data_IF_421795184700
#
_entry.id   IF_421795184700
#
_cell.length_a   1.000
_cell.length_b   1.000
_cell.length_c   1.000
_cell.angle_alpha   90.00
_cell.angle_beta   90.00
_cell.angle_gamma   90.00
#
_symmetry.space_group_name_H-M   'P 1'
#
loop_
_entity.id
_entity.type
_entity.pdbx_description
1 polymer ?
#
# COMPACT_ATOMS: atom_id res chain seq x y z
N UNK A 1 -5.83 -31.80 21.78
CA UNK A 1 -5.05 -31.64 23.26
C UNK A 1 -3.39 -31.39 22.41
N UNK A 2 -3.13 -30.07 22.49
CA UNK A 2 -1.34 -30.55 22.04
C UNK A 2 -0.53 -30.97 23.32
N UNK A 3 0.14 -31.86 23.02
CA UNK A 3 1.15 -32.22 24.24
C UNK A 3 1.90 -30.93 24.96
N UNK A 4 1.65 -31.06 26.29
CA UNK A 4 2.39 -30.00 26.97
C UNK A 4 3.54 -30.36 26.70
N UNK A 5 5.02 -29.48 25.97
CA UNK A 5 6.07 -29.79 25.95
C UNK A 5 6.70 -29.33 27.63
N UNK A 6 8.06 -30.42 28.03
CA UNK A 6 8.40 -30.01 29.07
C UNK A 6 9.62 -28.46 28.89
N UNK A 7 9.75 -28.05 29.94
CA UNK A 7 10.66 -26.61 29.48
C UNK A 7 12.20 -27.37 29.54
N UNK A 8 12.64 -28.41 29.84
CA UNK A 8 13.50 -29.03 29.47
C UNK A 8 14.29 -29.50 28.05
N UNK A 9 12.81 -29.31 27.10
CA UNK A 9 13.17 -29.79 26.06
C UNK A 9 13.70 -28.63 24.95
N UNK A 10 13.38 -27.37 25.45
CA UNK A 10 13.49 -26.10 25.18
C UNK A 10 15.40 -25.41 25.52
N UNK A 11 15.87 -26.42 25.56
CA UNK A 11 17.14 -25.99 26.16
C UNK A 11 18.34 -26.35 24.41
N UNK A 12 18.83 -25.01 24.04
CA UNK A 12 20.14 -25.31 23.08
C UNK A 12 21.34 -26.40 23.58
N UNK A 13 22.00 -27.34 22.78
CA UNK A 13 22.82 -28.52 23.38
C UNK A 13 23.63 -27.67 23.79
N UNK A 14 24.98 -27.76 24.77
CA UNK A 14 26.33 -27.16 25.42
C UNK A 14 27.03 -27.01 23.97
N UNK A 15 28.11 -26.47 23.55
CA UNK A 15 28.68 -25.85 22.09
C UNK A 15 27.66 -25.75 20.96
N UNK A 16 26.73 -25.83 21.49
CA UNK A 16 25.96 -25.45 19.60
C UNK A 16 26.69 -24.39 18.95
N UNK A 17 26.61 -23.07 19.24
CA UNK A 17 27.65 -22.02 18.47
C UNK A 17 28.81 -22.60 17.81
N UNK A 18 29.93 -23.51 18.40
CA UNK A 18 30.78 -24.26 18.01
C UNK A 18 30.47 -25.12 17.01
N UNK A 19 29.38 -26.13 17.11
CA UNK A 19 29.05 -27.39 16.17
C UNK A 19 28.30 -26.63 15.08
N UNK A 20 27.85 -25.63 15.36
CA UNK A 20 27.08 -25.24 13.88
C UNK A 20 28.43 -24.67 13.47
N UNK A 21 29.32 -23.76 13.31
CA UNK A 21 30.08 -23.30 13.03
C UNK A 21 30.81 -24.16 12.23
N UNK A 22 31.69 -25.32 12.92
CA UNK A 22 32.19 -26.68 12.33
C UNK A 22 32.02 -26.67 11.08
N UNK A 23 30.81 -27.53 11.11
CA UNK A 23 29.65 -27.77 10.49
C UNK A 23 29.17 -26.90 9.09
N UNK A 24 29.42 -25.74 9.33
CA UNK A 24 28.90 -24.59 8.50
C UNK A 24 30.15 -24.75 7.28
N UNK A 25 31.40 -24.15 8.09
CA UNK A 25 32.84 -24.31 7.08
C UNK A 25 33.07 -25.59 6.55
N UNK A 26 32.83 -26.47 6.80
CA UNK A 26 32.46 -28.56 5.86
C UNK A 26 32.09 -28.01 5.26
N UNK A 27 30.58 -27.60 5.21
CA UNK A 27 29.53 -27.59 4.34
C UNK A 27 30.07 -26.14 3.06
N UNK A 28 30.22 -25.45 3.69
CA UNK A 28 30.88 -23.95 2.63
C UNK A 28 31.98 -24.47 2.07
N UNK A 29 33.17 -25.84 2.44
CA UNK A 29 34.39 -26.19 1.90
C UNK A 29 33.92 -26.93 0.93
N UNK A 30 32.92 -27.87 1.11
CA UNK A 30 31.96 -29.10 0.13
C UNK A 30 32.81 -30.13 0.47
N UNK A 31 33.06 -30.36 1.93
CA UNK A 31 34.12 -31.75 2.54
C UNK A 31 33.21 -32.09 3.39
N UNK A 32 32.05 -32.13 3.00
CA UNK A 32 30.82 -33.16 3.88
C UNK A 32 30.42 -34.23 3.94
N UNK A 33 29.58 -34.94 4.60
CA UNK A 33 28.77 -36.41 4.46
C UNK A 33 27.47 -35.83 4.92
N UNK A 34 26.60 -36.46 4.55
CA UNK A 34 25.45 -36.69 4.79
C UNK A 34 24.71 -37.00 6.26
N UNK A 35 25.64 -37.42 6.94
CA UNK A 35 25.68 -37.32 8.21
C UNK A 35 25.95 -35.73 9.40
N UNK A 36 27.34 -35.07 8.69
CA UNK A 36 26.68 -33.70 8.78
C UNK A 36 25.84 -32.93 8.48
N UNK A 37 25.32 -33.04 7.48
CA UNK A 37 24.21 -32.21 6.77
C UNK A 37 23.39 -31.87 7.95
N UNK A 38 22.32 -33.55 8.08
CA UNK A 38 21.18 -34.02 8.56
C UNK A 38 22.25 -33.62 10.31
N UNK A 39 22.64 -33.53 10.81
CA UNK A 39 23.36 -32.62 12.59
C UNK A 39 22.92 -31.16 12.21
N UNK A 40 23.47 -30.61 11.11
CA UNK A 40 23.18 -29.06 10.76
C UNK A 40 21.82 -28.93 10.53
N UNK A 41 21.26 -29.75 10.25
CA UNK A 41 19.52 -29.46 10.34
C UNK A 41 18.84 -29.55 11.02
N UNK A 42 19.39 -30.74 12.33
CA UNK A 42 18.60 -30.88 13.36
C UNK A 42 19.16 -29.66 14.12
N UNK A 43 20.24 -29.18 13.94
CA UNK A 43 20.93 -28.41 15.02
C UNK A 43 20.18 -26.55 14.89
N UNK A 44 20.14 -26.57 13.49
CA UNK A 44 18.95 -25.56 13.11
C UNK A 44 17.59 -25.47 13.51
N UNK A 45 17.02 -26.43 13.27
CA UNK A 45 15.24 -26.79 13.83
C UNK A 45 15.40 -26.94 15.14
N UNK A 46 16.17 -27.35 16.04
CA UNK A 46 16.14 -26.95 17.55
C UNK A 46 16.60 -25.06 18.01
N UNK A 47 17.25 -24.65 16.51
CA UNK A 47 17.47 -22.98 17.22
C UNK A 47 16.20 -22.34 17.24
N UNK A 48 15.58 -22.71 15.48
CA UNK A 48 14.51 -22.19 15.42
C UNK A 48 13.16 -22.54 16.16
N UNK A 49 13.19 -23.56 16.69
CA UNK A 49 12.16 -23.62 18.14
C UNK A 49 12.53 -23.13 19.38
N UNK A 50 13.95 -23.03 19.84
CA UNK A 50 14.61 -22.27 21.01
C UNK A 50 14.15 -20.92 21.10
N UNK A 51 14.83 -20.46 19.62
CA UNK A 51 14.79 -18.56 19.42
C UNK A 51 12.96 -18.31 19.15
N UNK A 52 12.48 -19.32 18.26
CA UNK A 52 10.83 -18.65 18.38
C UNK A 52 9.61 -18.48 19.61
N UNK A 53 10.24 -19.72 20.55
CA UNK A 53 9.62 -19.97 22.15
C UNK A 53 10.00 -19.12 22.90
N UNK A 54 11.33 -17.95 22.63
CA UNK A 54 11.63 -16.94 23.25
C UNK A 54 11.35 -15.67 22.67
N UNK A 55 10.45 -15.59 21.59
CA UNK A 55 9.79 -14.53 20.49
C UNK A 55 11.20 -13.76 20.23
N UNK A 56 12.57 -14.32 19.97
CA UNK A 56 13.51 -13.57 19.76
C UNK A 56 13.68 -13.60 18.05
N UNK A 57 13.78 -12.41 17.25
CA UNK A 57 13.82 -12.23 15.95
C UNK A 57 15.33 -13.03 15.02
N UNK A 58 15.65 -13.08 15.83
CA UNK A 58 16.82 -14.11 15.64
C UNK A 58 16.28 -16.02 15.08
N UNK A 59 15.34 -16.44 15.82
CA UNK A 59 14.70 -17.36 14.58
C UNK A 59 14.47 -17.73 13.08
N UNK A 60 13.94 -16.32 12.54
CA UNK A 60 14.14 -15.89 11.38
C UNK A 60 15.15 -16.29 10.65
N UNK A 61 16.35 -16.04 11.37
CA UNK A 61 17.80 -16.47 10.73
C UNK A 61 18.07 -17.74 10.53
N UNK A 62 17.63 -18.18 11.85
CA UNK A 62 18.01 -19.64 11.61
C UNK A 62 17.08 -20.38 10.81
N UNK A 63 16.02 -19.97 10.27
CA UNK A 63 15.07 -20.82 9.21
C UNK A 63 15.42 -20.34 8.00
N UNK A 64 15.97 -18.91 7.77
CA UNK A 64 16.84 -18.63 6.52
C UNK A 64 17.95 -19.57 6.20
N UNK A 65 18.72 -19.86 7.02
CA UNK A 65 19.84 -20.25 6.88
C UNK A 65 19.50 -22.36 6.65
N UNK A 66 18.44 -22.89 7.37
CA UNK A 66 17.93 -24.45 7.25
C UNK A 66 17.60 -23.89 5.80
N UNK A 67 16.35 -23.42 5.43
CA UNK A 67 16.34 -23.37 3.84
C UNK A 67 16.99 -22.99 2.65
N UNK A 68 18.14 -22.25 2.81
CA UNK A 68 19.45 -22.09 2.01
C UNK A 68 20.23 -23.47 2.13
N UNK A 69 20.05 -23.97 3.08
CA UNK A 69 21.24 -25.40 2.86
C UNK A 69 20.63 -26.23 2.91
N UNK A 70 19.35 -26.56 2.37
CA UNK A 70 18.33 -27.56 1.89
C UNK A 70 17.83 -27.51 0.47
N UNK A 71 18.47 -26.47 0.40
CA UNK A 71 18.06 -25.84 -1.38
C UNK A 71 19.76 -25.49 -2.13
N UNK A 72 21.02 -26.06 -1.41
CA UNK A 72 21.66 -26.23 -2.01
C UNK A 72 22.20 -27.41 -3.08
N UNK A 73 22.37 -27.22 -4.59
CA UNK A 73 22.45 -28.48 -5.39
C UNK A 73 23.22 -29.48 -4.59
N UNK A 74 24.21 -29.29 -4.48
CA UNK A 74 25.46 -30.46 -3.46
C UNK A 74 24.69 -30.76 -2.53
N UNK A 75 23.87 -30.45 -1.71
CA UNK A 75 23.25 -30.65 -0.82
C UNK A 75 22.10 -31.90 -1.20
N UNK A 76 21.47 -31.14 -1.83
CA UNK A 76 20.12 -32.15 -2.79
C UNK A 76 20.66 -33.35 -3.51
N UNK A 77 21.82 -33.32 -4.00
CA UNK A 77 21.83 -34.09 -5.13
C UNK A 77 22.76 -35.16 -4.00
N UNK A 78 22.83 -35.12 -2.93
CA UNK A 78 23.60 -36.18 -1.89
C UNK A 78 22.22 -37.01 -1.39
N UNK A 79 21.19 -36.35 -0.74
CA UNK A 79 20.36 -36.49 -0.26
C UNK A 79 19.85 -36.94 -1.25
N UNK A 80 19.41 -37.04 -2.87
CA UNK A 80 18.39 -38.29 -3.76
C UNK A 80 19.37 -39.06 -3.85
N UNK A 81 21.21 -39.06 -3.66
CA UNK A 81 21.71 -39.97 -4.20
C UNK A 81 21.32 -41.60 -3.38
N UNK A 82 21.02 -41.08 -1.87
CA UNK A 82 20.68 -42.17 -1.10
C UNK A 82 19.51 -43.51 -1.37
N UNK A 83 18.74 -42.09 -2.05
CA UNK A 83 17.49 -43.14 -2.54
C UNK A 83 17.42 -43.89 -3.72
N UNK A 84 18.83 -43.87 -4.44
CA UNK A 84 19.58 -44.96 -5.56
C UNK A 84 19.97 -46.14 -4.97
N UNK A 85 20.65 -46.10 -3.76
CA UNK A 85 22.05 -47.10 -3.37
C UNK A 85 21.31 -48.40 -2.51
N UNK A 86 20.20 -48.20 -1.99
CA UNK A 86 19.76 -48.90 -1.15
C UNK A 86 18.74 -50.50 -2.44
N UNK A 87 18.85 -50.22 -3.82
CA UNK A 87 17.76 -51.34 -4.53
C UNK A 87 19.11 -52.07 -5.86
N UNK A 88 20.78 -51.94 -5.11
CA UNK A 88 21.28 -52.53 -5.92
C UNK A 88 22.27 -54.06 -4.73
N UNK A 89 22.02 -54.21 -3.97
CA UNK A 89 23.12 -55.30 -3.48
C UNK A 89 22.07 -56.16 -2.65
N UNK A 90 21.68 -57.28 -3.55
CA UNK A 90 21.55 -58.82 -3.57
C UNK A 90 20.97 -58.92 -4.95
N UNK A 91 23.05 -59.43 -5.27
CA UNK A 91 22.58 -60.40 -6.06
C UNK A 91 23.44 -61.94 -5.53
N UNK A 92 22.39 -62.35 -4.71
CA UNK A 92 22.67 -64.04 -4.34
C UNK A 92 21.99 -64.94 -5.64
N UNK A 93 22.84 -66.04 -5.70
CA UNK A 93 22.11 -66.79 -6.90
C UNK A 93 20.89 -68.05 -6.11
N UNK A 94 20.68 -68.19 -7.26
CA UNK A 94 19.27 -68.88 -7.48
C UNK A 94 19.04 -70.10 -7.39
N UNK A 95 18.64 -70.77 -6.04
CA UNK A 95 18.14 -72.38 -6.15
C UNK A 95 16.99 -71.91 -4.84
N UNK A 96 15.59 -72.87 -5.16
CA UNK A 96 14.47 -73.25 -4.45
C UNK A 96 13.54 -71.99 -4.43
N UNK A 97 12.34 -72.00 -5.33
CA UNK A 97 10.98 -71.62 -5.72
C UNK A 97 10.32 -71.61 -4.50
N UNK A 98 10.71 -70.47 -3.53
CA UNK A 98 9.50 -70.15 -2.85
C UNK A 98 8.21 -69.29 -3.08
N UNK A 99 7.45 -69.77 -2.93
CA UNK A 99 5.70 -69.16 -3.43
C UNK A 99 5.73 -68.13 -2.41
N UNK A 100 6.42 -66.65 -3.39
CA UNK A 100 5.84 -65.33 -2.25
C UNK A 100 4.30 -65.30 -2.62
N UNK A 101 3.83 -65.27 -1.62
CA UNK A 101 2.56 -64.90 -1.46
C UNK A 101 2.10 -63.53 -2.27
N UNK A 102 0.72 -63.50 -3.29
CA UNK A 102 0.66 -62.34 -4.15
C UNK A 102 0.64 -60.80 -3.35
N UNK A 103 0.27 -60.72 -1.41
CA UNK A 103 0.18 -59.56 -0.96
C UNK A 103 1.42 -58.61 -0.88
N UNK A 104 2.39 -58.98 -1.04
CA UNK A 104 3.76 -57.92 -1.02
C UNK A 104 4.04 -57.10 -1.93
N UNK A 105 3.34 -57.88 -3.17
CA UNK A 105 3.44 -57.23 -4.83
C UNK A 105 2.46 -56.02 -5.09
N UNK A 106 1.24 -55.97 -4.41
CA UNK A 106 0.84 -54.72 -4.20
C UNK A 106 1.17 -53.13 -3.29
N UNK A 107 1.53 -54.06 -2.26
CA UNK A 107 2.01 -52.85 -1.09
C UNK A 107 3.40 -51.85 -2.17
N UNK A 108 4.18 -52.41 -2.81
CA UNK A 108 5.33 -52.15 -3.57
C UNK A 108 5.08 -51.12 -4.96
N UNK A 109 3.92 -51.86 -5.44
CA UNK A 109 3.13 -50.70 -6.23
C UNK A 109 2.68 -49.24 -5.73
N UNK A 110 2.07 -49.46 -4.72
CA UNK A 110 1.11 -48.21 -4.14
C UNK A 110 2.02 -47.64 -3.70
N UNK A 111 3.26 -47.97 -2.92
CA UNK A 111 4.82 -47.01 -2.44
C UNK A 111 5.51 -46.19 -3.49
N UNK A 112 5.39 -47.35 -4.64
CA UNK A 112 5.85 -46.33 -5.99
C UNK A 112 5.19 -45.74 -6.36
N UNK A 113 3.40 -45.47 -6.46
CA UNK A 113 2.76 -44.05 -7.15
C UNK A 113 2.51 -43.26 -5.50
N UNK A 114 2.74 -43.54 -3.97
CA UNK A 114 2.76 -42.63 -3.53
C UNK A 114 4.10 -41.37 -3.74
N UNK A 115 5.14 -42.46 -3.87
CA UNK A 115 6.54 -41.61 -4.19
C UNK A 115 6.76 -40.71 -5.12
N UNK A 116 5.63 -41.09 -6.51
CA UNK A 116 5.51 -40.57 -8.06
C UNK A 116 4.73 -39.33 -7.67
N UNK A 117 3.53 -39.59 -6.65
CA UNK A 117 2.70 -38.40 -6.65
C UNK A 117 3.38 -37.54 -5.52
N UNK A 118 4.83 -37.56 -4.31
CA UNK A 118 4.73 -36.24 -3.69
C UNK A 118 6.37 -35.56 -4.44
N UNK A 119 6.76 -36.53 -5.79
CA UNK A 119 7.73 -35.95 -6.55
C UNK A 119 7.27 -34.87 -7.59
N UNK A 120 5.54 -35.28 -7.67
CA UNK A 120 5.10 -33.99 -8.74
C UNK A 120 4.71 -32.96 -8.13
N UNK A 121 4.23 -33.25 -6.05
CA UNK A 121 4.23 -31.87 -5.50
C UNK A 121 5.39 -31.29 -5.02
N UNK A 122 6.47 -31.98 -5.11
CA UNK A 122 7.67 -30.94 -4.54
C UNK A 122 7.95 -30.50 -6.16
N UNK A 123 7.88 -30.73 -7.14
CA UNK A 123 8.47 -30.02 -8.44
C UNK A 123 7.46 -28.83 -8.55
N UNK A 124 5.82 -29.37 -8.25
CA UNK A 124 5.01 -27.74 -8.12
C UNK A 124 5.53 -26.90 -7.10
N UNK A 125 5.99 -27.15 -6.39
CA UNK A 125 6.55 -25.93 -5.15
C UNK A 125 7.48 -25.47 -5.41
N UNK A 126 8.40 -26.21 -6.08
CA UNK A 126 9.85 -25.51 -6.92
C UNK A 126 9.46 -24.39 -8.26
N UNK A 127 8.47 -25.01 -9.22
CA UNK A 127 7.85 -24.13 -9.84
C UNK A 127 7.26 -22.90 -9.19
N UNK A 128 6.53 -23.29 -8.09
CA UNK A 128 6.34 -21.68 -7.75
C UNK A 128 6.68 -20.51 -7.15
N UNK A 129 8.21 -21.20 -6.58
CA UNK A 129 9.29 -20.56 -6.62
C UNK A 129 9.96 -19.40 -7.78
N UNK A 130 9.70 -20.49 -8.53
CA UNK A 130 10.49 -19.43 -9.91
C UNK A 130 9.85 -18.14 -10.29
N UNK A 131 8.38 -18.81 -10.61
CA UNK A 131 7.40 -17.52 -10.80
C UNK A 131 7.12 -16.20 -9.49
N UNK A 132 7.74 -16.97 -8.12
CA UNK A 132 8.01 -15.33 -6.95
C UNK A 132 8.92 -14.56 -7.33
N UNK A 133 9.94 -15.63 -7.69
CA UNK A 133 11.08 -14.48 -8.05
C UNK A 133 11.26 -13.79 -9.54
N UNK A 134 10.68 -14.22 -10.53
CA UNK A 134 9.71 -13.38 -11.46
C UNK A 134 9.64 -12.18 -11.45
N UNK A 135 8.17 -12.30 -10.33
CA UNK A 135 7.30 -11.98 -9.90
C UNK A 135 8.47 -10.53 -9.32
N UNK A 136 8.71 -10.69 -8.61
CA UNK A 136 9.97 -9.50 -7.64
C UNK A 136 10.99 -9.28 -8.49
N UNK A 137 11.66 -9.93 -9.34
CA UNK A 137 12.63 -9.24 -10.64
C UNK A 137 11.71 -7.89 -11.34
N UNK A 138 10.23 -8.37 -11.64
CA UNK A 138 9.73 -7.25 -12.54
C UNK A 138 8.85 -5.91 -11.33
N UNK A 139 8.79 -6.23 -10.33
CA UNK A 139 8.07 -5.30 -9.45
C UNK A 139 9.90 -4.81 -8.88
N UNK A 140 11.50 -5.26 -9.02
CA UNK A 140 12.18 -4.11 -8.43
C UNK A 140 12.09 -3.38 -10.20
N UNK A 141 11.69 -4.30 -11.15
CA UNK A 141 12.39 -2.80 -12.46
C UNK A 141 11.30 -1.92 -12.54
N UNK A 142 10.17 -2.12 -12.12
CA UNK A 142 8.83 -1.18 -12.23
C UNK A 142 9.13 -0.23 -11.22
N UNK A 143 9.84 -0.47 -10.03
CA UNK A 143 9.87 0.42 -9.10
C UNK A 143 11.29 1.22 -9.28
N UNK A 144 12.43 0.58 -9.97
CA UNK A 144 13.44 1.68 -10.73
C UNK A 144 13.23 2.37 -11.56
N UNK A 145 12.08 2.66 -12.31
CA UNK A 145 11.39 3.09 -13.30
C UNK A 145 10.61 4.23 -12.50
N UNK A 146 10.03 3.91 -11.48
CA UNK A 146 9.25 5.00 -10.87
C UNK A 146 10.50 6.03 -9.92
N UNK A 147 11.44 5.88 -9.46
CA UNK A 147 12.70 6.54 -9.03
C UNK A 147 13.20 7.11 -9.98
N UNK A 148 13.13 6.75 -11.29
CA UNK A 148 13.74 7.43 -12.72
C UNK A 148 12.97 8.55 -13.31
N UNK A 149 11.45 8.17 -12.70
CA UNK A 149 10.42 9.74 -12.36
C UNK A 149 10.63 10.53 -11.77
N UNK A 150 10.83 10.35 -10.69
CA UNK A 150 10.90 11.10 -9.64
C UNK A 150 12.18 12.01 -9.39
N UNK A 151 13.41 11.12 -9.57
CA UNK A 151 14.61 11.78 -10.17
C UNK A 151 14.34 13.02 -10.95
N UNK A 152 13.89 12.73 -12.09
CA UNK A 152 13.48 13.59 -13.08
C UNK A 152 12.99 14.76 -13.25
N UNK A 153 12.07 14.44 -12.47
CA UNK A 153 10.47 15.11 -11.74
C UNK A 153 11.66 16.58 -10.62
N UNK A 154 12.33 15.89 -9.53
CA UNK A 154 13.04 16.32 -8.64
C UNK A 154 14.37 17.37 -9.37
N UNK A 155 15.12 17.03 -10.44
CA UNK A 155 16.13 17.74 -11.71
C UNK A 155 14.73 18.74 -12.14
N UNK A 156 13.94 18.73 -12.47
CA UNK A 156 13.24 19.67 -13.59
C UNK A 156 12.97 21.26 -12.63
N UNK A 157 12.20 20.15 -11.53
CA UNK A 157 11.75 21.41 -10.23
C UNK A 157 13.27 21.97 -9.62
N UNK A 158 14.11 21.64 -9.63
CA UNK A 158 15.93 22.20 -9.54
C UNK A 158 15.89 23.34 -10.36
N UNK A 159 16.12 22.61 -12.22
CA UNK A 159 15.96 23.70 -12.55
C UNK A 159 15.25 25.26 -12.96
N UNK A 160 14.23 24.83 -12.80
CA UNK A 160 13.03 26.18 -12.78
C UNK A 160 13.18 26.28 -11.17
N UNK A 161 13.65 26.18 -10.64
CA UNK A 161 14.24 27.17 -9.09
C UNK A 161 15.12 28.22 -9.60
N UNK A 162 16.33 27.44 -9.61
CA UNK A 162 17.39 28.30 -10.50
C UNK A 162 17.14 29.08 -11.60
N UNK A 163 16.39 29.14 -12.91
CA UNK A 163 16.04 30.15 -13.64
C UNK A 163 15.12 31.23 -12.60
N UNK A 164 14.07 30.83 -11.65
CA UNK A 164 13.15 31.92 -10.96
C UNK A 164 14.55 32.96 -10.13
N UNK A 165 15.50 31.73 -9.56
CA UNK A 165 16.43 33.08 -8.95
C UNK A 165 17.42 33.80 -9.95
N UNK A 166 17.81 33.29 -11.01
CA UNK A 166 18.35 34.01 -12.03
C UNK A 166 17.51 35.35 -12.50
N UNK A 167 16.60 34.90 -12.93
CA UNK A 167 15.53 35.88 -13.43
C UNK A 167 15.56 37.03 -12.26
N UNK A 168 15.31 36.62 -11.14
CA UNK A 168 15.23 37.60 -9.99
C UNK A 168 16.45 38.34 -9.25
N UNK A 169 17.86 37.79 -10.02
CA UNK A 169 18.97 38.61 -9.65
C UNK A 169 19.08 39.70 -11.08
N UNK A 170 18.57 39.36 -12.36
CA UNK A 170 18.62 40.38 -13.66
C UNK A 170 17.77 41.39 -13.02
N UNK A 171 16.14 40.97 -12.59
CA UNK A 171 15.57 42.22 -11.90
C UNK A 171 16.57 43.54 -11.14
N UNK A 172 16.64 42.52 -10.26
CA UNK A 172 17.48 43.15 -8.96
C UNK A 172 18.79 44.37 -9.82
N UNK A 173 19.18 43.63 -10.45
CA UNK A 173 20.51 44.27 -11.36
C UNK A 173 19.85 45.74 -12.64
N UNK A 174 18.64 45.15 -12.81
CA UNK A 174 18.34 46.33 -13.73
C UNK A 174 17.56 47.45 -13.11
N UNK A 175 17.30 47.18 -11.84
CA UNK A 175 16.38 48.41 -10.71
C UNK A 175 17.33 49.36 -10.25
N UNK A 176 18.73 48.90 -10.66
CA UNK A 176 19.81 49.38 -9.76
C UNK A 176 20.84 50.35 -10.63
N UNK A 177 20.51 50.65 -12.02
CA UNK A 177 20.87 51.06 -13.15
C UNK A 177 20.52 52.92 -12.44
N UNK A 178 21.50 53.72 -12.26
CA UNK A 178 20.97 55.22 -11.78
C UNK A 178 20.76 55.47 -12.98
N UNK A 179 19.26 55.91 -12.84
CA UNK A 179 18.65 56.97 -13.83
C UNK A 179 19.51 58.10 -13.96
N UNK A 180 20.24 58.42 -14.81
CA UNK A 180 21.28 59.81 -15.28
C UNK A 180 19.95 60.70 -15.33
N UNK A 181 19.73 61.56 -14.65
CA UNK A 181 19.40 62.58 -14.31
C UNK A 181 19.89 63.47 -15.77
N UNK A 182 19.24 62.92 -17.34
CA UNK A 182 19.40 64.55 -18.16
C UNK A 182 18.27 65.09 -18.12
N UNK A 183 18.34 66.17 -17.37
CA UNK A 183 17.22 67.56 -17.48
C UNK A 183 16.72 68.04 -19.00
N UNK A 184 16.02 68.13 -19.00
CA UNK A 184 15.41 69.14 -20.16
C UNK A 184 14.53 69.51 -19.65
N UNK A 185 14.33 70.98 -19.15
CA UNK A 185 12.66 71.69 -18.98
C UNK A 185 12.15 71.42 -20.66
N UNK A 186 11.27 71.57 -20.81
CA UNK A 186 10.45 72.44 -21.45
C UNK A 186 9.47 71.90 -21.25
N UNK A 187 8.59 73.75 -21.58
CA UNK A 187 7.25 73.91 -21.14
C UNK A 187 6.05 73.59 -22.32
N UNK A 188 5.12 73.31 -21.55
CA UNK A 188 3.66 73.94 -21.95
C UNK A 188 3.33 73.70 -23.90
N UNK A 189 2.28 72.99 -24.61
CA UNK A 189 1.37 73.63 -25.59
C UNK A 189 0.09 72.46 -25.25
N UNK A 190 -1.08 72.81 -25.53
CA UNK A 190 -1.90 71.94 -25.75
C UNK A 190 -2.11 72.05 -27.25
N UNK A 191 -3.04 71.09 -28.12
CA UNK A 191 -3.84 71.29 -28.89
C UNK A 191 -4.17 69.85 -29.37
N UNK A 192 -5.42 69.89 -29.49
CA UNK A 192 -6.20 68.34 -30.08
C UNK A 192 -5.96 67.81 -31.78
N UNK A 193 -6.12 66.80 -32.19
CA UNK A 193 -6.75 66.19 -33.00
C UNK A 193 -6.31 64.50 -33.54
N UNK A 194 -7.27 63.79 -33.60
CA UNK A 194 -7.37 62.66 -34.99
C UNK A 194 -6.39 61.67 -34.77
N UNK A 195 -7.67 61.02 -34.23
CA UNK A 195 -6.72 59.39 -34.45
C UNK A 195 -6.90 58.82 -36.63
N UNK A 196 -6.38 58.30 -36.86
CA UNK A 196 -6.56 57.87 -38.29
C UNK A 196 -7.36 56.35 -37.83
N UNK A 197 -8.71 56.31 -38.83
CA UNK A 197 -9.21 54.98 -39.27
C UNK A 197 -8.00 53.83 -39.81
N UNK A 198 -7.61 53.31 -39.63
CA UNK A 198 -7.27 52.05 -40.12
C UNK A 198 -7.81 50.29 -40.18
N UNK A 199 -8.41 50.27 -41.14
CA UNK A 199 -8.99 49.02 -40.84
C UNK A 199 -8.07 47.58 -40.21
N UNK A 200 -8.53 46.89 -39.57
CA UNK A 200 -7.61 45.52 -39.99
C UNK A 200 -9.33 44.52 -39.15
N UNK A 201 -9.38 44.05 -40.34
CA UNK A 201 -10.67 42.60 -40.29
C UNK A 201 -10.04 41.52 -39.54
N UNK A 202 -11.01 40.68 -38.72
CA UNK A 202 -10.87 39.43 -38.74
C UNK A 202 -9.84 38.76 -37.31
N UNK A 203 -10.38 38.58 -36.74
CA UNK A 203 -10.77 37.26 -35.46
C UNK A 203 -11.21 37.26 -34.18
N UNK A 204 -12.67 36.50 -34.32
CA UNK A 204 -13.25 36.40 -33.03
C UNK A 204 -12.60 35.55 -31.99
N UNK A 205 -12.54 36.32 -30.49
CA UNK A 205 -12.07 35.50 -29.61
C UNK A 205 -13.20 36.11 -28.88
N UNK A 206 -14.08 35.49 -27.88
CA UNK A 206 -15.43 35.57 -26.81
C UNK A 206 -13.99 35.85 -25.41
N UNK A 207 -15.13 37.12 -24.56
CA UNK A 207 -15.28 37.23 -23.73
C UNK A 207 -14.21 37.15 -22.22
N UNK A 208 -13.60 38.12 -22.25
CA UNK A 208 -12.71 38.31 -20.74
C UNK A 208 -13.92 39.65 -20.34
N UNK A 209 -14.55 39.77 -19.32
CA UNK A 209 -15.11 41.00 -18.60
C UNK A 209 -13.77 40.91 -17.51
N UNK A 210 -13.06 42.09 -17.76
CA UNK A 210 -12.43 42.32 -16.31
C UNK A 210 -13.80 43.05 -15.62
N UNK A 211 -14.30 42.45 -14.12
CA UNK A 211 -14.43 42.94 -12.81
C UNK A 211 -13.56 43.37 -12.22
N UNK A 212 -12.79 44.55 -11.76
CA UNK A 212 -12.58 44.84 -10.81
C UNK A 212 -13.12 45.00 -9.20
N UNK A 213 -13.48 44.23 -8.67
CA UNK A 213 -14.27 44.02 -6.99
C UNK A 213 -12.77 44.10 -6.11
N UNK A 214 -13.33 45.70 -5.63
CA UNK A 214 -12.01 45.88 -4.37
C UNK A 214 -12.89 44.96 -2.82
N UNK A 215 -12.20 43.95 -2.78
CA UNK A 215 -12.61 42.56 -1.75
C UNK A 215 -12.20 43.22 -0.55
N UNK A 216 -12.80 44.52 0.44
CA UNK A 216 -12.48 44.28 1.76
C UNK A 216 -12.41 42.77 2.45
N UNK A 217 -11.37 42.25 2.80
CA UNK A 217 -11.37 41.37 4.02
C UNK A 217 -12.12 41.25 5.21
N UNK A 218 -13.62 41.11 5.15
CA UNK A 218 -14.47 41.21 6.49
C UNK A 218 -14.07 39.35 6.92
N UNK A 219 -12.79 38.99 7.56
CA UNK A 219 -12.54 38.02 8.10
C UNK A 219 -14.04 37.76 9.29
N UNK A 220 -15.15 37.11 9.00
CA UNK A 220 -15.86 37.05 9.45
C UNK A 220 -16.36 35.23 8.73
N UNK A 221 -15.31 34.34 8.33
CA UNK A 221 -15.58 33.23 8.21
C UNK A 221 -15.69 32.05 9.58
N UNK A 222 -17.27 31.83 9.69
CA UNK A 222 -17.08 31.00 11.05
C UNK A 222 -17.54 29.45 10.52
N UNK A 223 -16.27 28.97 9.99
CA UNK A 223 -15.95 28.06 9.58
C UNK A 223 -16.74 26.79 10.65
N UNK A 224 -18.02 26.84 10.36
CA UNK A 224 -18.64 25.59 11.53
C UNK A 224 -18.20 23.76 11.02
N UNK A 225 -16.68 24.11 10.74
CA UNK A 225 -16.53 22.31 10.87
C UNK A 225 -17.57 21.02 11.42
N UNK A 226 -18.29 20.88 10.57
CA UNK A 226 -19.06 19.82 10.82
C UNK A 226 -18.27 18.48 11.73
N UNK A 227 -18.65 18.69 12.68
CA UNK A 227 -17.62 17.50 13.82
C UNK A 227 -18.35 16.15 14.17
N UNK A 228 -19.28 16.05 13.36
CA UNK A 228 -19.79 15.09 13.92
C UNK A 228 -19.67 13.74 12.76
N UNK A 229 -18.87 13.70 11.82
CA UNK A 229 -17.89 12.85 11.11
C UNK A 229 -16.96 12.40 11.64
N UNK A 230 -16.37 12.41 13.02
CA UNK A 230 -14.80 11.91 13.71
C UNK A 230 -15.77 11.12 14.84
N UNK A 231 -16.93 11.57 14.95
CA UNK A 231 -17.45 9.97 16.24
C UNK A 231 -17.68 8.87 16.31
N UNK A 232 -16.93 7.96 15.38
CA UNK A 232 -16.56 6.63 14.96
C UNK A 232 -15.84 6.55 16.18
N UNK A 233 -14.47 6.83 16.22
CA UNK A 233 -13.44 6.40 16.84
C UNK A 233 -13.27 6.43 18.50
N UNK A 234 -13.30 5.83 19.15
CA UNK A 234 -13.38 5.81 20.54
C UNK A 234 -11.85 6.85 21.03
N UNK A 235 -10.50 6.84 20.42
CA UNK A 235 -9.51 7.28 20.32
C UNK A 235 -9.72 9.03 20.49
N UNK A 236 -10.83 9.86 19.02
CA UNK A 236 -11.04 11.13 18.89
C UNK A 236 -11.89 11.49 20.52
N UNK A 237 -12.65 10.76 20.93
CA UNK A 237 -13.02 10.96 22.20
C UNK A 237 -12.33 11.46 22.83
N UNK A 238 -11.70 10.35 23.90
CA UNK A 238 -10.65 10.92 24.91
C UNK A 238 -9.96 11.84 24.38
N UNK A 239 -8.92 12.21 23.21
CA UNK A 239 -8.57 13.18 22.58
C UNK A 239 -8.83 14.45 22.67
N UNK A 240 -10.18 14.67 22.27
CA UNK A 240 -11.54 15.73 21.81
C UNK A 240 -11.55 15.94 23.44
N UNK A 241 -11.85 15.53 24.24
CA UNK A 241 -12.31 15.45 25.77
C UNK A 241 -10.84 16.37 26.48
N UNK A 242 -9.85 15.54 26.41
CA UNK A 242 -8.40 16.24 27.00
C UNK A 242 -8.31 17.63 26.38
N UNK A 243 -8.46 17.49 24.77
CA UNK A 243 -8.16 19.23 24.02
C UNK A 243 -9.53 20.10 24.67
N UNK A 244 -10.63 19.71 25.03
CA UNK A 244 -11.87 20.17 25.63
C UNK A 244 -11.32 20.66 26.82
N UNK A 245 -11.46 19.80 27.69
CA UNK A 245 -11.02 20.25 28.68
C UNK A 245 -9.67 21.03 29.33
N UNK A 246 -8.66 21.50 28.58
CA UNK A 246 -7.70 22.22 27.80
C UNK A 246 -8.29 23.51 27.80
N UNK A 247 -9.67 23.76 27.32
CA UNK A 247 -9.70 24.57 26.10
C UNK A 247 -10.90 25.53 26.99
N UNK A 248 -11.67 24.64 28.06
CA UNK A 248 -12.92 25.32 28.83
C UNK A 248 -11.63 25.31 30.03
N UNK A 249 -10.34 25.10 30.48
CA UNK A 249 -9.57 26.10 31.72
C UNK A 249 -9.40 27.37 30.77
N UNK A 250 -9.53 27.82 29.93
CA UNK A 250 -9.44 29.33 29.20
C UNK A 250 -10.21 30.22 29.73
N UNK A 251 -11.69 29.96 29.72
CA UNK A 251 -12.93 30.75 29.73
C UNK A 251 -12.84 31.43 31.25
N UNK A 252 -12.77 30.46 32.28
CA UNK A 252 -12.83 31.06 33.60
C UNK A 252 -11.69 31.70 34.23
N UNK A 253 -11.87 33.36 34.07
CA UNK A 253 -11.09 34.32 34.96
C UNK A 253 -10.57 33.70 36.46
N UNK A 254 -10.72 32.64 37.03
CA UNK A 254 -10.09 32.81 38.43
C UNK A 254 -8.18 32.57 38.64
N UNK A 255 -7.93 33.97 38.33
CA UNK A 255 -6.52 33.90 38.00
C UNK A 255 -5.51 33.61 38.90
N UNK A 256 -5.72 32.84 40.22
CA UNK A 256 -5.06 33.27 41.36
C UNK A 256 -4.27 31.60 41.74
N UNK A 257 -4.17 30.57 40.48
CA UNK A 257 -3.28 29.76 40.76
C UNK A 257 -2.19 29.61 39.20
N UNK A 258 -1.15 30.55 39.26
CA UNK A 258 -0.13 30.60 38.25
C UNK A 258 1.06 29.17 38.36
N UNK A 259 0.50 28.10 39.12
CA UNK A 259 2.04 26.99 39.50
C UNK A 259 1.31 26.11 38.37
N UNK A 260 0.93 25.61 37.58
CA UNK A 260 0.60 24.54 36.51
C UNK A 260 0.09 24.10 35.50
N UNK A 261 0.61 25.30 34.37
CA UNK A 261 0.79 25.24 33.12
C UNK A 261 2.22 24.71 32.47
N UNK A 262 2.41 23.38 32.88
CA UNK A 262 3.77 22.75 32.05
C UNK A 262 3.46 22.69 30.14
N UNK A 263 3.46 24.27 30.13
CA UNK A 263 3.44 23.87 28.08
C UNK A 263 4.49 22.70 27.35
N UNK A 264 5.11 22.54 28.12
CA UNK A 264 6.05 21.47 27.75
C UNK A 264 5.38 19.97 27.70
N UNK A 265 4.68 19.56 28.68
CA UNK A 265 3.43 18.40 28.68
C UNK A 265 2.70 18.91 27.74
N UNK A 266 2.14 19.78 27.46
CA UNK A 266 0.66 20.15 26.42
C UNK A 266 1.72 19.47 25.14
N UNK A 267 3.05 20.18 24.72
CA UNK A 267 3.59 19.93 23.83
C UNK A 267 4.33 18.35 23.27
N UNK A 268 4.92 17.71 24.65
CA UNK A 268 4.81 16.29 23.95
C UNK A 268 4.03 15.49 24.03
N UNK A 269 2.48 15.88 24.74
CA UNK A 269 1.51 15.07 24.44
C UNK A 269 1.05 15.28 22.95
N UNK A 270 1.12 16.55 22.23
CA UNK A 270 0.86 16.89 21.11
C UNK A 270 1.58 16.25 20.31
N UNK A 271 2.67 15.72 20.34
CA UNK A 271 3.91 15.21 19.69
C UNK A 271 3.77 13.45 19.91
N UNK A 272 3.38 12.97 20.76
CA UNK A 272 2.65 11.69 21.08
C UNK A 272 1.73 11.02 20.62
N UNK A 273 0.65 12.34 19.65
CA UNK A 273 -0.86 12.36 19.05
C UNK A 273 -0.10 12.13 17.72
N UNK A 274 0.63 13.40 17.14
CA UNK A 274 0.89 13.45 15.59
C UNK A 274 1.84 12.05 15.46
N UNK A 275 2.81 11.83 16.02
CA UNK A 275 3.55 10.21 16.27
C UNK A 275 2.66 9.17 15.90
N UNK A 276 1.82 8.99 16.82
CA UNK A 276 0.44 7.81 16.90
C UNK A 276 -0.32 7.99 15.15
N UNK A 277 -0.56 9.47 15.00
CA UNK A 277 -1.29 9.10 13.57
C UNK A 277 -0.23 8.67 12.27
N UNK A 278 1.01 8.82 12.70
CA UNK A 278 1.75 8.37 11.32
C UNK A 278 2.27 6.49 11.56
N UNK A 279 2.00 6.07 12.67
CA UNK A 279 2.06 5.28 13.17
C UNK A 279 1.33 4.51 12.51
N UNK A 280 -0.39 5.05 12.43
CA UNK A 280 -1.63 4.03 12.11
C UNK A 280 -1.12 4.53 10.36
N UNK A 281 -0.56 5.50 9.95
CA UNK A 281 -0.36 5.22 8.38
C UNK A 281 0.29 4.73 7.94
N UNK A 282 1.58 4.31 8.52
CA UNK A 282 2.17 3.06 8.26
C UNK A 282 1.95 1.74 8.41
N UNK A 283 0.98 1.18 9.63
CA UNK A 283 0.09 0.09 9.75
C UNK A 283 -0.70 0.13 8.70
N UNK A 284 -1.49 1.15 8.02
CA UNK A 284 -2.62 0.99 7.05
C UNK A 284 -1.72 0.71 5.29
N UNK A 285 -0.81 1.28 5.39
CA UNK A 285 0.60 1.20 3.95
C UNK A 285 0.45 -0.05 4.05
N UNK A 286 1.12 -1.07 5.55
CA UNK A 286 1.66 -2.37 5.59
C UNK A 286 0.35 -3.69 5.31
N UNK A 287 -0.99 -3.27 5.62
CA UNK A 287 -2.17 -3.89 5.77
C UNK A 287 -2.59 -4.12 4.36
N UNK A 288 -2.41 -2.82 3.53
CA UNK A 288 -2.21 -2.60 1.96
C UNK A 288 -1.82 -3.31 0.76
N UNK A 289 -0.30 -3.37 1.84
CA UNK A 289 0.53 -4.25 0.89
C UNK A 289 0.38 -5.60 1.04
N UNK A 290 0.10 -6.37 2.01
CA UNK A 290 -0.03 -7.36 2.16
C UNK A 290 -1.36 -7.76 1.82
N UNK A 291 -2.32 -7.18 1.54
CA UNK A 291 -3.48 -7.65 1.10
C UNK A 291 -3.65 -7.69 -0.60
N UNK A 292 -2.65 -6.56 -1.15
CA UNK A 292 -2.34 -7.32 -2.50
C UNK A 292 -1.50 -7.99 -2.80
N UNK A 293 -0.37 -8.27 -1.73
CA UNK A 293 -0.19 -9.95 -1.97
C UNK A 293 -0.61 -11.05 -1.99
N UNK A 294 -1.54 -11.24 -1.27
CA UNK A 294 -2.71 -11.90 -1.03
C UNK A 294 -3.91 -11.96 -2.27
N UNK A 295 -3.93 -11.08 -2.46
CA UNK A 295 -4.85 -10.89 -3.81
C UNK A 295 -4.35 -11.35 -4.67
N UNK A 296 -3.19 -11.42 -5.05
CA UNK A 296 -1.98 -11.74 -6.20
C UNK A 296 -1.75 -13.28 -6.22
N UNK A 297 -1.88 -13.70 -5.13
CA UNK A 297 -1.77 -15.80 -4.66
C UNK A 297 -3.11 -15.89 -5.19
N UNK A 298 -4.00 -15.60 -4.49
CA UNK A 298 -5.20 -15.88 -4.71
C UNK A 298 -5.53 -16.20 -6.75
N UNK A 299 -5.46 -15.09 -7.04
CA UNK A 299 -5.70 -14.82 -8.74
C UNK A 299 -4.90 -15.79 -9.09
N UNK A 300 -3.46 -15.85 -8.57
CA UNK A 300 -2.47 -16.82 -9.47
C UNK A 300 -3.07 -18.14 -9.52
N UNK A 301 -3.30 -18.68 -7.77
CA UNK A 301 -3.94 -19.52 -7.94
C UNK A 301 -5.21 -20.40 -8.67
N UNK A 302 -5.52 -19.79 -8.23
CA UNK A 302 -7.37 -19.83 -9.17
C UNK A 302 -7.19 -19.52 -10.77
N UNK A 303 -5.96 -18.83 -11.66
CA UNK A 303 -5.24 -18.60 -12.84
C UNK A 303 -5.43 -20.32 -12.91
N UNK A 304 -4.23 -20.78 -11.91
CA UNK A 304 -3.42 -21.84 -12.49
C UNK A 304 -4.50 -23.27 -12.34
N UNK A 305 -5.33 -23.39 -11.92
CA UNK A 305 -6.16 -24.81 -11.00
C UNK A 305 -7.39 -24.68 -12.63
N UNK A 306 -7.80 -23.04 -13.07
CA UNK A 306 -8.75 -23.00 -14.54
C UNK A 306 -8.25 -23.61 -15.72
N UNK A 307 -6.61 -23.15 -15.70
CA UNK A 307 -5.61 -23.22 -17.19
C UNK A 307 -5.24 -25.40 -16.78
N UNK A 308 -5.12 -25.98 -16.00
CA UNK A 308 -4.97 -27.25 -15.41
C UNK A 308 -6.46 -28.15 -15.63
N UNK A 309 -7.73 -27.49 -15.60
CA UNK A 309 -8.07 -27.97 -15.61
C UNK A 309 -9.47 -28.12 -17.28
N UNK A 310 -8.81 -27.13 -18.12
CA UNK A 310 -9.11 -26.32 -19.81
C UNK A 310 -8.06 -28.11 -19.98
N UNK A 311 -6.52 -28.02 -19.59
CA UNK A 311 -5.52 -28.57 -20.12
C UNK A 311 -6.15 -30.10 -19.99
N UNK A 312 -6.85 -30.75 -19.13
CA UNK A 312 -6.92 -31.92 -18.82
C UNK A 312 -8.21 -32.43 -19.68
N UNK A 313 -9.54 -31.22 -19.77
CA UNK A 313 -10.17 -31.53 -20.65
C UNK A 313 -9.96 -31.75 -22.22
N UNK A 314 -9.25 -31.07 -22.37
CA UNK A 314 -8.61 -31.04 -24.05
C UNK A 314 -7.98 -32.17 -24.11
N UNK A 315 -6.99 -32.51 -23.50
CA UNK A 315 -6.26 -34.09 -23.29
C UNK A 315 -7.22 -34.95 -23.69
N UNK A 316 -7.88 -34.74 -22.68
CA UNK A 316 -8.82 -36.11 -22.61
C UNK A 316 -9.73 -36.56 -23.72
N UNK A 317 -10.34 -34.87 -24.67
CA UNK A 317 -11.19 -35.18 -25.62
C UNK A 317 -9.92 -35.44 -26.81
N UNK A 318 -9.13 -34.78 -27.15
CA UNK A 318 -7.86 -35.34 -27.88
C UNK A 318 -7.42 -36.77 -28.08
N UNK A 319 -7.82 -37.47 -27.11
CA UNK A 319 -7.47 -38.44 -26.77
C UNK A 319 -8.60 -39.60 -27.51
N UNK A 320 -9.73 -38.84 -26.97
CA UNK A 320 -11.22 -40.12 -28.20
C UNK A 320 -11.76 -39.36 -29.45
N UNK A 321 -10.49 -38.63 -30.56
CA UNK A 321 -10.79 -37.72 -31.09
C UNK A 321 -10.10 -38.92 -32.64
N UNK A 322 -11.31 -39.57 -33.35
CA UNK A 322 -10.77 -40.40 -33.92
C UNK A 322 -9.78 -40.45 -35.41
N UNK A 323 -9.91 -38.84 -35.53
CA UNK A 323 -8.96 -38.27 -37.00
C UNK A 323 -8.41 -37.56 -36.45
N UNK A 324 -7.06 -37.28 -37.38
CA UNK A 324 -6.13 -36.46 -36.97
C UNK A 324 -6.59 -35.13 -37.09
N UNK A 325 -7.80 -34.61 -37.95
CA UNK A 325 -8.09 -33.68 -38.07
C UNK A 325 -8.82 -32.91 -37.48
N UNK A 326 -9.16 -33.57 -36.74
CA UNK A 326 -10.48 -33.34 -35.19
C UNK A 326 -9.63 -33.09 -34.18
N UNK A 327 -8.65 -33.90 -33.77
CA UNK A 327 -6.99 -33.79 -33.05
C UNK A 327 -6.50 -32.19 -33.34
N UNK A 328 -6.50 -32.06 -34.20
CA UNK A 328 -5.86 -30.61 -34.71
C UNK A 328 -6.56 -29.28 -34.05
N UNK A 329 -8.07 -29.38 -34.82
CA UNK A 329 -8.67 -28.55 -34.16
C UNK A 329 -9.28 -28.63 -32.64
N UNK A 330 -9.11 -29.52 -32.05
CA UNK A 330 -9.11 -29.51 -30.40
C UNK A 330 -8.09 -28.90 -29.53
N UNK A 331 -6.60 -29.52 -30.54
CA UNK A 331 -5.45 -28.45 -29.86
C UNK A 331 -5.98 -26.97 -30.18
N UNK A 332 -6.29 -26.30 -31.53
CA UNK A 332 -6.73 -24.80 -31.97
C UNK A 332 -7.45 -24.27 -30.54
N UNK A 333 -8.22 -25.16 -30.58
CA UNK A 333 -9.54 -24.43 -29.78
C UNK A 333 -9.10 -24.44 -28.34
N UNK A 334 -8.38 -25.66 -27.99
CA UNK A 334 -7.43 -25.69 -26.30
C UNK A 334 -7.11 -24.49 -26.41
N UNK A 335 -5.19 -23.93 -27.26
CA UNK A 335 -4.86 -22.84 -27.53
C UNK A 335 -5.80 -21.31 -27.12
N UNK A 336 -6.46 -21.42 -27.93
CA UNK A 336 -7.68 -20.44 -27.73
C UNK A 336 -8.30 -19.98 -26.37
N UNK A 337 -8.93 -20.76 -25.71
CA UNK A 337 -9.62 -21.05 -24.29
C UNK A 337 -8.82 -20.70 -23.40
N UNK A 338 -7.26 -21.09 -23.89
CA UNK A 338 -6.12 -20.47 -22.73
C UNK A 338 -5.91 -19.18 -22.74
N UNK A 339 -6.18 -19.04 -23.95
CA UNK A 339 -5.78 -17.52 -24.39
C UNK A 339 -6.89 -16.32 -24.02
N UNK A 340 -7.97 -16.77 -24.14
CA UNK A 340 -8.92 -16.60 -23.27
C UNK A 340 -9.09 -16.54 -21.98
N UNK A 341 -8.99 -17.75 -21.04
CA UNK A 341 -8.99 -17.77 -20.10
C UNK A 341 -7.56 -17.32 -18.85
N UNK A 342 -6.56 -16.55 -19.97
CA UNK A 342 -4.92 -15.90 -19.72
C UNK A 342 -5.56 -14.38 -19.28
N UNK A 343 -6.38 -13.90 -20.78
CA UNK A 343 -6.61 -12.69 -20.64
C UNK A 343 -7.86 -12.41 -19.48
N UNK A 344 -8.72 -12.74 -19.16
CA UNK A 344 -9.49 -12.93 -18.47
C UNK A 344 -9.06 -12.26 -16.84
N UNK A 345 -8.37 -13.55 -16.49
CA UNK A 345 -7.79 -13.82 -14.92
C UNK A 345 -7.11 -12.41 -15.40
N UNK A 346 -6.09 -11.89 -16.32
CA UNK A 346 -5.37 -10.53 -16.21
C UNK A 346 -6.34 -9.55 -15.79
N UNK A 347 -7.68 -9.44 -16.47
CA UNK A 347 -8.38 -8.48 -16.56
C UNK A 347 -8.92 -8.46 -14.75
N UNK A 348 -9.27 -9.44 -14.77
CA UNK A 348 -9.96 -9.69 -12.92
C UNK A 348 -8.61 -8.97 -12.02
N UNK A 349 -7.77 -9.47 -12.61
CA UNK A 349 -6.05 -8.75 -11.68
C UNK A 349 -6.21 -7.50 -11.66
N UNK A 350 -6.20 -6.79 -12.46
CA UNK A 350 -6.37 -5.27 -13.32
C UNK A 350 -7.58 -4.56 -12.17
N UNK A 351 -8.31 -5.40 -12.73
CA UNK A 351 -9.33 -4.59 -11.85
C UNK A 351 -9.22 -4.53 -9.91
N UNK A 352 -9.85 -5.83 -9.92
CA UNK A 352 -9.16 -6.15 -7.76
C UNK A 352 -8.38 -5.05 -7.45
N UNK A 353 -6.93 -5.34 -7.69
CA UNK A 353 -5.92 -4.35 -7.93
C UNK A 353 -6.09 -2.58 -7.55
N UNK A 354 -7.13 -2.67 -8.33
CA UNK A 354 -7.76 -1.18 -8.69
C UNK A 354 -8.77 -0.96 -7.53
N UNK A 355 -9.47 -1.61 -7.69
CA UNK A 355 -10.33 -1.53 -6.12
C UNK A 355 -9.55 -1.43 -4.55
N UNK A 356 -8.56 -2.23 -4.79
CA UNK A 356 -7.97 -2.04 -3.64
C UNK A 356 -7.23 -0.74 -3.62
N UNK A 357 -6.70 -0.46 -4.24
CA UNK A 357 -5.91 1.17 -4.67
C UNK A 357 -6.75 2.38 -4.29
N UNK A 358 -8.09 2.16 -4.64
CA UNK A 358 -9.52 3.09 -4.56
C UNK A 358 -9.80 2.98 -2.69
N UNK A 359 -9.90 2.05 -2.57
CA UNK A 359 -9.98 1.65 -1.13
C UNK A 359 -8.92 2.33 -0.09
N UNK A 360 -7.89 2.08 -0.53
CA UNK A 360 -6.51 3.11 0.20
C UNK A 360 -6.45 3.93 -0.12
N UNK A 361 -6.72 5.13 -0.94
CA UNK A 361 -6.39 6.28 -1.29
C UNK A 361 -8.13 6.81 -0.36
N UNK A 362 -9.11 6.12 -0.38
CA UNK A 362 -9.83 6.62 1.10
C UNK A 362 -9.54 6.62 1.93
N UNK A 363 -9.08 5.35 2.24
CA UNK A 363 -8.14 5.18 3.70
C UNK A 363 -7.27 6.73 4.12
N UNK A 364 -6.93 6.54 3.51
CA UNK A 364 -5.41 7.65 3.10
C UNK A 364 -5.72 9.16 3.43
N UNK A 365 -7.21 9.15 3.06
CA UNK A 365 -7.64 10.91 3.13
C UNK A 365 -7.82 11.21 4.23
N UNK A 366 -9.16 9.91 4.86
CA UNK A 366 -9.68 9.79 6.20
C UNK A 366 -8.50 10.17 7.73
N UNK A 367 -7.29 9.57 7.03
CA UNK A 367 -6.12 9.96 8.13
C UNK A 367 -5.56 11.27 7.87
N UNK A 368 -5.41 11.82 6.60
CA UNK A 368 -4.86 13.14 5.92
C UNK A 368 -6.11 14.03 6.84
N UNK A 369 -7.29 13.95 7.07
CA UNK A 369 -8.64 14.79 7.60
C UNK A 369 -8.30 14.90 9.20
N UNK A 370 -8.10 13.43 10.16
CA UNK A 370 -7.92 13.58 11.33
C UNK A 370 -6.24 14.02 11.55
N UNK A 371 -5.48 14.33 10.46
CA UNK A 371 -4.30 14.93 11.03
C UNK A 371 -4.35 16.76 10.62
N UNK A 372 -5.34 16.44 9.54
CA UNK A 372 -5.34 18.48 9.78
C UNK A 372 -6.08 18.78 10.63
N UNK A 373 -7.23 18.00 11.41
CA UNK A 373 -8.30 18.53 12.46
C UNK A 373 -6.87 18.76 13.14
N UNK A 374 -6.05 17.81 14.38
CA UNK A 374 -5.40 17.81 15.38
C UNK A 374 -4.60 18.96 14.68
N UNK A 375 -3.69 19.54 13.86
CA UNK A 375 -2.86 20.66 13.60
C UNK A 375 -3.96 21.81 13.76
N UNK A 376 -4.65 21.70 13.29
CA UNK A 376 -6.18 22.75 13.43
C UNK A 376 -6.12 23.21 14.77
N UNK A 377 -6.57 22.47 15.61
CA UNK A 377 -6.95 22.35 17.24
C UNK A 377 -5.39 22.92 17.82
N UNK A 378 -4.46 22.41 17.81
CA UNK A 378 -2.66 22.42 18.17
C UNK A 378 -2.82 24.05 17.95
N UNK A 379 -2.45 24.60 16.56
CA UNK A 379 -2.40 26.03 16.41
C UNK A 379 -3.42 26.75 17.29
N UNK A 380 -4.79 26.47 17.20
CA UNK A 380 -5.64 27.03 18.47
C UNK A 380 -4.89 27.33 20.00
N UNK A 381 -4.56 26.22 20.08
CA UNK A 381 -3.95 26.53 21.78
C UNK A 381 -2.89 27.03 21.78
N UNK A 382 -1.78 27.01 20.93
CA UNK A 382 -1.01 28.00 20.45
C UNK A 382 -0.90 29.39 20.51
N UNK A 383 -1.59 30.04 19.71
CA UNK A 383 -2.28 30.99 19.92
C UNK A 383 -3.12 31.87 21.07
N UNK A 384 -3.68 30.90 21.95
CA UNK A 384 -4.44 31.26 22.84
C UNK A 384 -3.50 31.33 23.80
N UNK A 385 -2.35 30.07 24.38
CA UNK A 385 -1.25 30.77 25.19
C UNK A 385 -0.56 31.49 24.66
N UNK A 386 0.07 32.34 23.39
CA UNK A 386 0.38 33.06 23.35
C UNK A 386 0.03 34.71 23.12
N UNK A 387 -1.36 34.41 23.19
CA UNK A 387 -2.26 35.48 23.70
C UNK A 387 -2.09 35.72 24.87
N UNK A 388 -2.13 34.64 25.90
CA UNK A 388 -1.75 34.51 27.46
C UNK A 388 -0.42 35.36 27.96
N UNK A 389 0.72 34.54 27.17
CA UNK A 389 1.85 35.37 27.46
C UNK A 389 2.17 36.55 26.98
N UNK A 390 1.25 37.04 26.20
CA UNK A 390 1.59 38.50 26.04
C UNK A 390 0.73 39.53 26.79
N UNK A 391 -0.51 39.24 27.62
CA UNK A 391 -0.53 40.06 28.28
C UNK A 391 0.12 40.19 29.61
N UNK A 392 0.91 39.30 30.27
CA UNK A 392 1.26 39.01 31.13
C UNK A 392 2.88 39.68 30.76
N UNK A 393 3.25 39.64 29.65
CA UNK A 393 4.25 40.07 29.23
C UNK A 393 4.42 41.89 29.11
N UNK A 394 2.98 42.06 29.15
CA UNK A 394 2.70 44.10 28.65
C UNK A 394 2.83 44.27 29.89
N UNK A 395 2.02 43.79 31.22
CA UNK A 395 2.18 44.79 32.62
C UNK A 395 0.60 45.20 32.35
N UNK A 396 -0.19 45.28 31.08
CA UNK A 396 -1.12 45.94 30.94
C UNK A 396 -2.61 45.44 31.91
N UNK A 397 -2.22 45.58 33.09
CA UNK A 397 -3.62 44.96 33.63
C UNK A 397 -4.53 45.95 33.66
N UNK A 398 -5.17 45.44 32.28
CA UNK A 398 -6.82 45.49 32.08
C UNK A 398 -7.17 46.39 33.12
N UNK A 399 -7.68 47.88 32.86
CA UNK A 399 -8.07 48.04 34.46
C UNK A 399 -9.90 47.72 34.56
N UNK A 400 -9.88 46.68 35.68
CA UNK A 400 -11.24 45.79 36.15
C UNK A 400 -11.82 46.81 36.50
N UNK A 401 -12.52 47.24 35.03
CA UNK A 401 -14.05 47.71 34.90
C UNK A 401 -15.09 46.49 36.08
N UNK A 402 -15.69 47.02 37.31
CA UNK A 402 -16.09 46.39 37.71
C UNK A 402 -17.89 47.04 37.53
N UNK A 403 -17.82 45.74 36.55
CA UNK A 403 -19.46 45.85 35.80
C UNK A 403 -20.02 45.72 37.09
N UNK A 404 -21.01 46.57 37.81
CA UNK A 404 -21.58 46.04 39.09
C UNK A 404 -22.46 45.24 38.36
N UNK A 405 -23.05 43.99 38.44
CA UNK A 405 -24.25 42.92 37.67
C UNK A 405 -25.10 43.73 38.63
N UNK A 406 -26.23 44.06 37.63
CA UNK A 406 -27.47 44.69 38.30
C UNK A 406 -28.29 43.33 38.28
N UNK A 407 -28.64 42.65 39.50
CA UNK A 407 -29.29 41.32 39.26
C UNK A 407 -30.69 41.19 38.46
N UNK A 408 -31.16 41.45 37.06
CA UNK A 408 -31.81 40.90 36.48
C UNK A 408 -31.34 40.25 35.40
N UNK A 409 -31.80 39.19 35.75
CA UNK A 409 -31.35 37.43 34.76
C UNK A 409 -32.80 37.14 34.27
N UNK A 410 -32.80 37.82 32.99
CA UNK A 410 -33.83 37.05 31.91
C UNK A 410 -34.08 35.46 31.77
N UNK A 411 -34.53 34.78 32.38
CA UNK A 411 -34.33 32.45 31.55
C UNK A 411 -34.55 32.78 30.40
N UNK A 412 -33.56 32.64 29.42
CA UNK A 412 -33.67 32.39 28.29
C UNK A 412 -34.00 31.16 28.11
N UNK A 413 -34.67 30.19 28.58
CA UNK A 413 -35.52 29.20 28.49
C UNK A 413 -36.49 29.27 26.68
N UNK A 414 -35.82 28.78 25.91
CA UNK A 414 -36.51 29.15 24.42
C UNK A 414 -35.30 28.29 23.38
N UNK A 415 -35.16 27.16 23.77
CA UNK A 415 -35.02 25.93 23.22
C UNK A 415 -35.58 25.76 22.27
N UNK A 416 -35.30 26.10 20.69
CA UNK A 416 -36.24 25.94 19.17
C UNK A 416 -36.12 24.31 19.11
N UNK A 417 -37.25 23.63 18.49
CA UNK A 417 -37.23 22.33 18.67
C UNK A 417 -36.75 21.92 16.92
N UNK A 418 -35.84 21.11 16.97
CA UNK A 418 -35.43 20.62 16.05
C UNK A 418 -36.19 19.93 15.33
N UNK A 419 -36.80 20.68 13.60
CA UNK A 419 -37.81 20.25 13.03
C UNK A 419 -37.02 19.32 11.64
N UNK A 420 -36.00 19.66 11.92
CA UNK A 420 -34.82 19.25 10.37
C UNK A 420 -34.28 17.70 10.34
N UNK A 421 -34.59 17.03 11.42
CA UNK A 421 -34.18 15.67 11.25
C UNK A 421 -34.53 14.52 10.40
N UNK A 422 -35.87 15.18 10.05
CA UNK A 422 -36.84 14.18 9.16
C UNK A 422 -36.39 14.32 7.69
N UNK A 423 -36.33 15.75 7.21
CA UNK A 423 -35.85 16.01 5.54
C UNK A 423 -34.26 15.38 5.53
N UNK A 424 -33.60 15.14 6.42
CA UNK A 424 -31.90 14.41 6.34
C UNK A 424 -32.01 13.37 6.17
N UNK A 425 -33.08 12.51 6.94
CA UNK A 425 -33.44 11.02 6.57
C UNK A 425 -34.20 10.47 5.32
N UNK A 426 -35.04 11.29 4.76
CA UNK A 426 -35.05 11.10 3.22
C UNK A 426 -34.25 11.64 2.20
N UNK A 427 -33.48 12.47 2.36
CA UNK A 427 -32.33 12.30 1.44
C UNK A 427 -31.11 11.55 1.02
N UNK A 428 -31.02 10.99 3.03
CA UNK A 428 -30.16 9.91 2.91
C UNK A 428 -30.82 8.53 2.13
N UNK A 429 -31.88 8.21 2.61
CA UNK A 429 -32.75 6.98 1.49
C UNK A 429 -32.55 6.79 0.18
N UNK A 430 -32.88 8.12 -0.23
CA UNK A 430 -33.12 8.45 -1.75
C UNK A 430 -31.59 8.13 -2.36
N UNK A 431 -30.61 8.61 -1.79
CA UNK A 431 -29.13 8.28 -2.23
C UNK A 431 -29.00 6.94 -2.27
N UNK A 432 -29.13 6.34 -1.42
CA UNK A 432 -29.11 4.71 -0.97
C UNK A 432 -30.11 4.09 -2.05
N UNK A 433 -31.47 4.36 -2.45
CA UNK A 433 -31.98 3.91 -3.23
C UNK A 433 -31.30 3.98 -5.03
N UNK A 434 -30.35 5.22 -5.31
CA UNK A 434 -30.31 5.46 -6.60
C UNK A 434 -28.92 4.59 -6.51
N UNK A 435 -28.32 3.96 -5.11
CA UNK A 435 -26.67 3.62 -5.63
C UNK A 435 -27.35 1.82 -5.89
N UNK A 436 -28.50 1.62 -5.37
CA UNK A 436 -28.80 0.10 -5.65
C UNK A 436 -30.04 -0.07 -6.95
N UNK A 437 -29.95 1.13 -7.38
CA UNK A 437 -30.85 1.09 -8.80
C UNK A 437 -29.78 0.62 -10.20
N UNK A 438 -28.62 1.19 -10.03
CA UNK A 438 -27.25 1.18 -10.80
C UNK A 438 -27.17 -0.86 -11.20
N UNK A 439 -28.59 -1.27 -11.53
CA UNK A 439 -27.34 -2.64 -12.19
C UNK A 439 -26.70 -2.61 -13.13
N UNK A 440 -25.69 -3.71 -13.11
CA UNK A 440 -24.70 -3.70 -13.78
C UNK A 440 -25.03 -4.04 -15.23
N UNK A 441 -24.52 -2.91 -16.42
CA UNK A 441 -24.92 -3.09 -18.05
C UNK A 441 -24.51 -4.55 -18.19
N UNK A 442 -25.62 -4.72 -19.11
CA UNK A 442 -26.18 -6.67 -19.61
C UNK A 442 -25.50 -6.23 -20.92
N UNK A 443 -23.53 -6.80 -21.07
CA UNK A 443 -23.05 -6.83 -22.34
C UNK A 443 -24.24 -7.15 -23.50
N UNK A 444 -24.41 -6.32 -24.37
CA UNK A 444 -25.18 -7.21 -25.56
C UNK A 444 -24.34 -8.52 -26.30
N UNK A 445 -25.58 -9.44 -26.11
CA UNK A 445 -24.80 -11.08 -26.72
C UNK A 445 -25.76 -10.98 -28.16
N UNK A 446 -24.60 -10.21 -29.31
CA UNK A 446 -24.45 -10.41 -30.45
C UNK A 446 -23.65 -11.22 -30.85
N UNK A 447 -24.09 -12.27 -31.90
CA UNK A 447 -22.78 -12.91 -32.09
C UNK A 447 -21.96 -12.05 -32.89
N UNK A 448 -20.35 -12.42 -32.95
CA UNK A 448 -19.46 -11.51 -33.06
C UNK A 448 -19.41 -12.04 -34.51
N UNK A 449 -19.50 -11.40 -35.68
CA UNK A 449 -19.56 -11.96 -37.12
C UNK A 449 -17.77 -11.61 -37.29
N UNK A 450 -16.94 -12.73 -37.44
CA UNK A 450 -15.28 -12.83 -37.58
C UNK A 450 -15.03 -13.08 -39.31
N UNK A 451 -15.90 -12.71 -40.17
CA UNK A 451 -15.70 -12.93 -41.56
C UNK A 451 -15.22 -11.57 -41.93
N UNK A 452 -14.38 -10.30 -41.12
CA UNK A 452 -14.29 -9.12 -42.32
C UNK A 452 -12.75 -9.00 -41.60
N UNK A 453 -11.69 -9.27 -42.69
CA UNK A 453 -10.93 -8.30 -42.59
C UNK A 453 -9.80 -9.18 -42.34
N UNK A 454 -9.05 -9.73 -43.21
CA UNK A 454 -7.32 -9.76 -43.52
C UNK A 454 -7.59 -10.08 -45.54
N UNK A 455 -7.47 -8.89 -46.51
CA UNK A 455 -6.75 -9.29 -47.65
C UNK A 455 -5.60 -9.16 -47.55
N UNK A 456 -4.97 -10.06 -48.41
CA UNK A 456 -3.33 -9.76 -48.49
C UNK A 456 -2.95 -8.77 -49.71
N UNK A 457 -2.41 -7.08 -49.20
CA UNK A 457 -1.67 -7.14 -50.18
C UNK A 457 -0.83 -7.68 -51.08
N UNK A 458 -0.87 -8.10 -52.62
CA UNK A 458 0.02 -8.37 -53.17
C UNK A 458 1.50 -7.04 -53.25
N UNK A 459 2.60 -7.81 -53.17
CA UNK A 459 3.38 -6.97 -53.90
C UNK A 459 4.68 -7.12 -54.89
N UNK A 460 4.19 -6.73 -56.26
CA UNK A 460 5.18 -6.80 -57.15
C UNK A 460 6.21 -5.71 -57.10
N UNK A 461 7.27 -6.21 -56.34
CA UNK A 461 8.79 -5.74 -57.16
C UNK A 461 9.94 -6.55 -57.69
#
# INVERSE_FOLDING_TARGET
MIPAYKEEDLRLPKKFAEQVLELEIDVENNVFTIKQIQRLMALYSKAVEFYNGKSDSKYLFYQDKLQKLITQDKVLDMLNSKAKHDHQESKVEPKEEVKTDPKTKKELKEKKKNMKMNLIITNKQLKKHDVKTEIIKKHVSDQSKEDEIIQNNLSAQKDNLKKRLEERRKRMAQKNTPKEEVGQKKTNSSTPNQIPVEKREGAESEGKTNSSGTNSVGDNCSFKINFDSLQDDKFSDELMNRLMILQKGYDDNDYDNDDLFNEEAVEEEIEKILNKCDEEVEKILEEDRQQIEYLYEDIANEKFEKLAEIKGEYKYRIKMAKTEEEQQELEKERDIELQQTKNKYDQIKAHRVQELKQKHKENKEKIKIKREGIKKVTNRVRRSASRKASRLASGIVSPRIKKERSDNHPTFTNFMPIQNQAELKQDLTKTFERMQANKPMELPKGPINMNALVKPSNEEE
#
